data_IF_579356168456
#
_entry.id   IF_579356168456
#
_cell.length_a   1.000
_cell.length_b   1.000
_cell.length_c   1.000
_cell.angle_alpha   90.00
_cell.angle_beta   90.00
_cell.angle_gamma   90.00
#
_symmetry.space_group_name_H-M   'P 1'
#
loop_
_entity.id
_entity.type
_entity.pdbx_description
1 polymer ?
#
# COMPACT_ATOMS: atom_id res chain seq x y z
N UNK A 1 2.03 -12.01 10.55
CA UNK A 1 2.87 -10.66 10.41
C UNK A 1 2.78 -10.00 9.48
N UNK A 2 3.24 -9.02 9.23
CA UNK A 2 2.82 -7.87 7.78
C UNK A 2 4.36 -8.52 7.01
N UNK A 3 3.65 -8.64 5.83
CA UNK A 3 4.72 -9.39 4.76
C UNK A 3 4.42 -8.66 3.23
N UNK A 4 5.37 -8.77 2.56
CA UNK A 4 4.96 -8.53 0.94
C UNK A 4 3.83 -9.04 0.84
N UNK A 5 2.93 -8.42 -0.45
CA UNK A 5 1.66 -8.49 -0.91
C UNK A 5 0.95 -8.58 0.00
N UNK A 6 0.79 -8.48 1.30
CA UNK A 6 -0.05 -8.39 2.93
C UNK A 6 -1.06 -7.29 2.15
N UNK A 7 -2.28 -6.87 2.79
CA UNK A 7 -3.11 -5.71 2.80
C UNK A 7 -3.93 -5.43 4.20
N UNK A 8 -3.65 -4.49 4.70
CA UNK A 8 -4.33 -4.16 5.95
C UNK A 8 -5.29 -2.91 5.76
N UNK A 9 -6.41 -2.60 6.41
CA UNK A 9 -7.10 -1.90 6.34
C UNK A 9 -6.78 -1.28 7.85
N UNK A 10 -6.86 0.13 7.31
CA UNK A 10 -6.03 1.27 8.77
C UNK A 10 -7.81 2.01 8.97
N UNK A 11 -8.72 2.35 9.87
CA UNK A 11 -9.65 3.16 10.04
C UNK A 11 -8.92 4.31 9.65
N UNK A 12 -9.57 5.24 9.02
CA UNK A 12 -9.03 6.34 9.33
C UNK A 12 -10.62 7.74 9.15
N UNK A 13 -10.99 7.93 10.49
CA UNK A 13 -12.19 9.19 10.37
C UNK A 13 -13.54 8.16 10.34
N UNK A 14 -14.25 8.53 9.26
CA UNK A 14 -15.27 7.84 8.94
C UNK A 14 -15.28 6.78 7.58
N UNK A 15 -13.51 6.51 7.17
CA UNK A 15 -13.77 5.14 6.20
C UNK A 15 -12.49 4.36 6.78
N UNK A 16 -12.52 3.30 5.99
CA UNK A 16 -11.70 2.34 6.05
C UNK A 16 -10.82 2.64 4.87
N UNK A 17 -8.85 2.72 4.68
CA UNK A 17 -8.34 2.68 4.03
C UNK A 17 -7.11 1.63 3.64
N UNK A 18 -7.26 0.71 2.48
CA UNK A 18 -6.57 -0.04 2.55
C UNK A 18 -5.03 0.29 2.32
N UNK A 19 -4.48 -0.56 2.94
CA UNK A 19 -2.74 -0.49 2.55
C UNK A 19 -2.19 -1.81 2.21
N UNK A 20 -1.54 -1.57 0.77
CA UNK A 20 -0.75 -2.48 0.52
C UNK A 20 1.01 -2.68 1.51
N UNK A 21 1.24 -3.77 1.67
CA UNK A 21 2.77 -3.85 2.02
C UNK A 21 3.32 -4.33 1.13
N UNK A 22 4.57 -3.18 0.73
CA UNK A 22 5.12 -3.61 -0.61
C UNK A 22 6.46 -4.68 -0.56
N UNK A 23 7.10 -4.88 0.48
CA UNK A 23 8.48 -5.47 0.62
C UNK A 23 7.99 -6.39 2.04
N UNK A 24 8.40 -7.65 2.29
CA UNK A 24 9.00 -8.34 3.31
C UNK A 24 10.45 -7.42 4.46
N UNK A 25 9.61 -7.59 5.48
CA UNK A 25 10.36 -6.69 6.82
C UNK A 25 11.65 -6.62 6.39
N UNK A 26 12.60 -5.60 6.10
CA UNK A 26 13.79 -5.60 5.71
C UNK A 26 14.56 -5.82 7.24
N UNK A 27 16.26 -6.10 7.10
CA UNK A 27 16.93 -5.64 8.06
C UNK A 27 17.05 -4.92 9.24
N UNK A 28 16.45 -3.30 8.91
CA UNK A 28 16.53 -2.61 9.71
C UNK A 28 14.58 -2.74 10.59
N UNK A 29 14.31 -3.78 10.17
CA UNK A 29 12.86 -4.26 11.09
C UNK A 29 11.96 -3.38 10.53
N UNK A 30 11.62 -2.76 9.38
CA UNK A 30 10.47 -1.75 8.54
C UNK A 30 10.08 -2.70 7.47
N UNK A 31 8.84 -1.79 6.88
CA UNK A 31 8.27 -2.10 5.93
C UNK A 31 8.05 -0.48 5.17
N UNK A 32 7.68 -0.58 3.52
CA UNK A 32 6.82 0.53 3.09
C UNK A 32 5.73 0.11 3.15
N UNK A 33 4.77 0.89 3.09
CA UNK A 33 3.17 0.83 2.91
C UNK A 33 2.75 1.80 2.07
N UNK A 34 1.90 1.80 0.82
CA UNK A 34 1.08 2.22 0.32
C UNK A 34 -0.27 2.24 0.37
N UNK A 35 -1.05 3.16 0.76
CA UNK A 35 -3.12 3.32 0.57
C UNK A 35 -3.23 3.15 -1.00
N UNK A 36 -4.92 2.90 -1.52
CA UNK A 36 -5.44 2.85 -2.50
C UNK A 36 -6.46 4.37 -2.05
N UNK A 37 -6.96 4.90 -2.99
CA UNK A 37 -8.26 5.66 -2.76
C UNK A 37 -8.61 5.90 -4.00
N UNK A 38 -10.03 6.41 -3.94
CA UNK A 38 -11.02 6.26 -4.94
C UNK A 38 -10.44 7.64 -6.13
N UNK A 39 -10.56 7.23 -7.34
CA UNK A 39 -10.34 7.60 -8.47
C UNK A 39 -10.89 8.99 -8.54
N UNK A 40 -10.45 10.42 -9.05
CA UNK A 40 -11.07 11.49 -9.05
C UNK A 40 -10.18 12.70 -10.16
N UNK A 41 -10.95 12.92 -10.86
CA UNK A 41 -9.82 13.91 -11.80
C UNK A 41 -8.55 14.76 -11.62
N UNK A 42 -7.79 14.19 -12.17
CA UNK A 42 -6.15 14.98 -12.10
C UNK A 42 -5.75 13.84 -10.65
N UNK A 43 -6.07 12.79 -10.47
CA UNK A 43 -5.35 12.16 -9.35
C UNK A 43 -4.05 11.54 -10.64
N UNK A 44 -3.25 10.84 -9.60
CA UNK A 44 -1.82 10.15 -10.14
C UNK A 44 -2.72 8.71 -10.73
N UNK A 45 -2.73 8.92 -12.26
CA UNK A 45 -3.32 7.97 -12.65
C UNK A 45 -1.99 6.72 -13.19
N UNK A 46 -0.76 6.77 -12.76
CA UNK A 46 0.19 5.94 -12.83
C UNK A 46 -0.32 4.44 -12.56
N UNK A 47 -1.06 4.10 -11.37
CA UNK A 47 -1.59 2.69 -11.01
C UNK A 47 -3.03 2.69 -10.76
N UNK A 48 -4.17 3.01 -11.58
CA UNK A 48 -5.28 2.59 -11.15
C UNK A 48 -5.53 1.25 -11.10
N UNK A 49 -6.49 0.81 -10.21
CA UNK A 49 -7.31 -0.48 -9.83
C UNK A 49 -8.48 -0.23 -10.05
N UNK A 50 -9.03 -1.37 -10.70
CA UNK A 50 -10.59 -1.79 -10.21
C UNK A 50 -11.13 -3.14 -9.93
N UNK A 51 -12.45 -3.04 -10.03
CA UNK A 51 -12.78 -4.50 -9.56
C UNK A 51 -12.36 -6.04 -10.19
N UNK A 52 -11.75 -6.33 -9.33
CA UNK A 52 -11.50 -7.95 -9.83
C UNK A 52 -9.78 -7.92 -9.62
N UNK A 53 -9.29 -6.74 -9.15
CA UNK A 53 -7.32 -6.37 -9.09
C UNK A 53 -7.24 -6.73 -7.42
N UNK A 54 -8.46 -6.64 -6.48
CA UNK A 54 -8.31 -6.80 -5.43
C UNK A 54 -9.81 -6.75 -4.60
N UNK A 55 -10.48 -7.29 -3.82
CA UNK A 55 -11.76 -7.94 -2.69
C UNK A 55 -12.29 -6.52 -2.63
N UNK A 56 -10.96 -5.45 -1.92
CA UNK A 56 -11.58 -4.18 -1.58
C UNK A 56 -12.03 -3.48 -2.29
N UNK A 57 -11.02 -3.65 -3.77
CA UNK A 57 -11.63 -2.28 -4.60
C UNK A 57 -12.93 -3.00 -4.90
N UNK A 58 -14.04 -1.76 -5.09
CA UNK A 58 -14.97 -2.15 -5.49
C UNK A 58 -15.65 -0.94 -6.75
N UNK A 59 -14.48 0.08 -6.84
CA UNK A 59 -15.17 0.77 -8.06
C UNK A 59 -13.52 1.24 -8.31
N UNK A 60 -13.19 2.48 -9.57
CA UNK A 60 -11.85 2.68 -10.13
C UNK A 60 -11.40 3.76 -8.96
N UNK A 61 -10.31 3.41 -8.63
CA UNK A 61 -9.39 3.55 -7.49
C UNK A 61 -7.91 3.90 -7.93
N UNK A 62 -7.23 4.52 -7.32
CA UNK A 62 -5.34 4.41 -7.91
C UNK A 62 -4.57 4.26 -6.49
N UNK A 63 -3.63 4.05 -7.12
CA UNK A 63 -2.37 3.88 -5.59
C UNK A 63 -1.97 5.05 -5.45
N UNK A 64 -1.94 5.94 -4.09
CA UNK A 64 -1.57 6.90 -3.46
C UNK A 64 0.10 6.64 -3.21
N UNK A 65 0.48 7.11 -4.14
CA UNK A 65 2.40 7.13 -3.84
C UNK A 65 2.69 8.46 -3.60
N UNK A 66 1.93 9.43 -3.52
CA UNK A 66 2.32 10.91 -2.51
C UNK A 66 1.92 10.40 -1.02
N UNK A 67 1.52 9.61 -0.84
CA UNK A 67 0.90 9.15 0.74
C UNK A 67 2.04 7.74 0.92
N UNK A 68 2.84 7.21 0.27
CA UNK A 68 3.54 6.35 0.89
C UNK A 68 4.52 6.23 1.81
N UNK A 69 4.90 5.43 2.88
CA UNK A 69 5.35 5.30 4.24
C UNK A 69 6.04 4.32 4.58
N UNK A 70 7.36 4.47 5.17
CA UNK A 70 8.02 3.15 5.80
C UNK A 70 7.99 3.53 6.96
N UNK A 71 7.36 2.18 7.76
CA UNK A 71 6.85 2.05 9.00
C UNK A 71 7.71 1.16 9.12
N UNK A 72 7.87 1.06 11.03
CA UNK A 72 8.13 -0.26 11.38
C UNK A 72 7.54 -1.52 11.56
N UNK A 73 8.04 -2.83 11.40
CA UNK A 73 7.38 -4.06 11.89
C UNK A 73 6.35 -4.08 12.69
N UNK A 74 7.06 -3.44 13.55
CA UNK A 74 6.69 -4.04 14.76
C UNK A 74 5.41 -2.97 15.15
N UNK A 75 5.08 -1.96 15.04
CA UNK A 75 4.56 -0.91 14.74
C UNK A 75 2.65 -1.84 14.04
N UNK A 76 3.13 -2.09 13.21
CA UNK A 76 2.26 -2.70 11.93
C UNK A 76 1.58 -4.07 12.94
N UNK A 77 2.44 -4.73 13.58
CA UNK A 77 2.01 -6.21 14.06
C UNK A 77 1.40 -5.90 15.64
N UNK A 78 1.78 -4.52 16.34
CA UNK A 78 0.99 -4.04 17.34
C UNK A 78 -0.26 -3.82 17.07
N UNK A 79 -0.01 -3.17 15.86
CA UNK A 79 -2.11 -2.42 15.32
C UNK A 79 -2.72 -3.78 14.84
N UNK A 80 -1.97 -4.68 14.39
CA UNK A 80 -3.06 -5.94 14.33
C UNK A 80 -3.47 -6.89 15.61
N UNK A 81 -2.22 -6.70 16.35
CA UNK A 81 -2.42 -7.49 17.81
C UNK A 81 -3.45 -6.87 18.77
N UNK A 82 -3.32 -5.58 18.51
CA UNK A 82 -4.42 -4.52 19.23
C UNK A 82 -6.16 -4.62 18.58
N UNK A 83 -6.21 -5.30 17.34
CA UNK A 83 -7.29 -5.16 16.06
C UNK A 83 -7.90 -3.75 15.89
N UNK A 84 -6.70 -2.74 16.19
CA UNK A 84 -6.56 -1.48 15.30
C UNK A 84 -6.47 -1.62 13.67
N UNK A 85 -5.63 -2.49 13.47
CA UNK A 85 -5.37 -2.73 11.83
C UNK A 85 -5.85 -4.53 11.06
N UNK A 86 -7.02 -4.46 10.55
CA UNK A 86 -7.27 -5.52 10.26
C UNK A 86 -6.63 -5.74 8.83
N UNK A 87 -6.04 -7.64 8.92
CA UNK A 87 -5.45 -8.03 7.45
C UNK A 87 -6.45 -8.10 6.65
N UNK A 88 -6.41 -7.61 5.43
CA UNK A 88 -7.25 -8.54 4.35
C UNK A 88 -6.56 -9.08 3.05
N UNK A 89 -7.14 -10.12 2.15
CA UNK A 89 -6.65 -10.72 1.15
C UNK A 89 -5.34 -9.93 0.89
N UNK A 90 -4.50 -11.11 0.48
CA UNK A 90 -3.13 -10.40 -0.48
C UNK A 90 -3.45 -9.81 -1.92
N UNK A 91 -2.60 -8.85 -2.07
CA UNK A 91 -3.11 -8.90 -3.52
C UNK A 91 -2.25 -9.90 -4.66
N UNK A 92 -2.81 -10.22 -5.70
CA UNK A 92 -2.28 -10.81 -6.50
C UNK A 92 -1.26 -10.35 -6.97
N UNK A 93 -0.16 -11.44 -7.46
CA UNK A 93 1.03 -11.10 -8.14
C UNK A 93 1.13 -10.12 -8.78
N UNK A 94 0.16 -10.24 -10.11
CA UNK A 94 0.22 -9.37 -11.51
C UNK A 94 -0.24 -8.28 -10.86
N UNK A 95 -1.22 -7.46 -10.26
CA UNK A 95 -1.70 -6.41 -9.56
C UNK A 95 -0.55 -5.83 -8.51
N UNK A 96 -0.02 -6.81 -7.70
CA UNK A 96 1.38 -6.08 -6.90
C UNK A 96 2.51 -6.17 -7.64
N UNK A 97 3.07 -6.43 -8.78
CA UNK A 97 4.11 -6.19 -9.97
C UNK A 97 3.35 -4.23 -10.16
N UNK A 98 2.41 -4.31 -10.93
CA UNK A 98 1.83 -2.83 -11.11
C UNK A 98 2.06 -1.81 -10.09
N UNK A 99 1.57 -2.18 -9.44
CA UNK A 99 1.85 -1.44 -7.91
C UNK A 99 3.30 -0.70 -7.76
N UNK A 100 4.42 -1.96 -7.68
CA UNK A 100 5.31 -1.77 -7.36
C UNK A 100 6.64 -1.04 -8.62
N UNK A 101 6.33 -1.12 -10.00
CA UNK A 101 6.47 -0.82 -11.12
C UNK A 101 5.90 1.17 -10.93
N UNK A 102 5.09 0.92 -10.49
CA UNK A 102 4.52 2.38 -10.05
C UNK A 102 5.38 3.52 -9.43
N UNK A 103 5.70 2.89 -8.02
CA UNK A 103 6.50 3.80 -7.59
C UNK A 103 7.47 4.57 -8.33
N UNK A 104 8.67 3.83 -9.58
CA UNK A 104 9.77 4.16 -10.15
C UNK A 104 9.18 5.26 -11.16
N UNK A 105 7.86 5.39 -11.88
CA UNK A 105 6.95 5.81 -12.91
C UNK A 105 6.51 7.17 -12.31
N UNK A 106 5.46 7.21 -10.92
CA UNK A 106 4.95 7.86 -10.63
C UNK A 106 5.80 9.20 -10.03
N UNK A 107 5.31 10.44 -10.90
CA UNK A 107 5.39 11.67 -10.22
C UNK A 107 5.63 12.15 -9.01
N UNK A 108 4.75 11.37 -8.05
CA UNK A 108 4.54 11.79 -6.68
C UNK A 108 4.96 10.75 -6.06
N UNK A 109 5.85 10.17 -6.35
CA UNK A 109 7.09 9.43 -5.51
C UNK A 109 7.86 10.08 -4.84
N UNK A 110 7.80 10.00 -3.17
CA UNK A 110 8.72 10.72 -2.55
C UNK A 110 10.41 10.46 -2.61
N UNK A 111 11.49 11.25 -3.45
CA UNK A 111 13.09 10.24 -3.46
C UNK A 111 13.09 9.36 -2.55
N UNK A 112 12.74 10.25 -1.13
CA UNK A 112 12.88 9.13 0.19
C UNK A 112 12.52 7.80 0.22
N UNK A 113 11.33 6.70 -0.94
CA UNK A 113 10.84 6.01 -0.99
C UNK A 113 11.58 5.53 -2.37
N UNK A 114 11.63 5.92 -3.25
CA UNK A 114 13.02 5.99 -4.35
C UNK A 114 13.90 4.85 -3.79
N UNK A 115 14.79 5.79 -2.95
CA UNK A 115 15.96 4.95 -2.04
C UNK A 115 16.00 4.28 -1.55
N UNK A 116 14.65 3.89 -0.56
CA UNK A 116 14.11 2.94 0.40
C UNK A 116 13.96 1.57 -0.68
N UNK A 117 13.49 1.63 -1.79
CA UNK A 117 13.21 0.64 -2.60
C UNK A 117 14.19 -0.15 -3.43
N UNK A 118 15.11 0.98 -3.70
CA UNK A 118 17.02 0.71 -4.62
C UNK A 118 17.82 0.15 -3.40
N UNK A 119 17.50 0.00 -2.06
CA UNK A 119 18.59 -0.49 -1.28
C UNK A 119 18.84 -2.11 -1.04
#
# INVERSE_FOLDING_TARGET
>A
MAHRKGTILIPSGSADHLFIVCNDTCSMGANLVVNISSFYDGCDDTCLLDRGDHPFVQHCSYVFYARAEICKASNLQSGISQGKLRPQADMSEDVFFRVLEGFHTSPDTAMRILKYLNR
#
